data_IF_149868455620
#
_entry.id   IF_149868455620
#
_cell.length_a   1.000
_cell.length_b   1.000
_cell.length_c   1.000
_cell.angle_alpha   90.00
_cell.angle_beta   90.00
_cell.angle_gamma   90.00
#
_symmetry.space_group_name_H-M   'P 1'
#
loop_
_entity.id
_entity.type
_entity.pdbx_description
1 polymer ?
#
# COMPACT_ATOMS: atom_id res chain seq x y z
N UNK A 1 -27.67 11.93 33.40
CA UNK A 1 -27.62 11.30 32.47
C UNK A 1 -27.30 11.82 31.34
N UNK A 2 -27.44 13.22 30.64
CA UNK A 2 -27.07 13.41 29.65
C UNK A 2 -25.83 14.20 29.46
N UNK A 3 -24.84 14.69 30.52
CA UNK A 3 -23.51 14.62 30.85
C UNK A 3 -22.98 13.29 29.85
N UNK A 4 -23.37 11.77 30.93
CA UNK A 4 -22.68 10.82 30.51
C UNK A 4 -22.86 10.65 28.84
N UNK A 5 -23.79 10.83 28.62
CA UNK A 5 -24.50 10.54 27.12
C UNK A 5 -23.60 11.18 26.09
N UNK A 6 -23.10 12.68 26.71
CA UNK A 6 -22.23 13.33 25.84
C UNK A 6 -21.01 12.96 25.87
N UNK A 7 -20.46 12.78 26.87
CA UNK A 7 -19.00 12.65 27.57
C UNK A 7 -18.74 10.48 26.55
N UNK A 8 -20.07 9.98 26.20
CA UNK A 8 -19.76 8.71 25.35
C UNK A 8 -20.03 9.08 24.03
N UNK A 9 -20.36 10.17 23.57
CA UNK A 9 -20.57 10.34 22.39
C UNK A 9 -19.20 11.18 21.59
N UNK A 10 -18.40 11.84 22.66
CA UNK A 10 -17.29 12.39 22.46
C UNK A 10 -16.48 11.40 22.27
N UNK A 11 -16.23 10.55 23.16
CA UNK A 11 -15.39 9.11 22.92
C UNK A 11 -15.62 8.64 21.79
N UNK A 12 -17.01 8.37 21.73
CA UNK A 12 -17.06 7.14 20.57
C UNK A 12 -16.93 8.21 19.00
N UNK A 13 -16.57 9.09 18.89
CA UNK A 13 -15.97 10.26 17.90
C UNK A 13 -14.71 10.58 18.19
N UNK A 14 -13.66 10.13 19.02
CA UNK A 14 -12.28 10.59 18.94
C UNK A 14 -11.88 9.01 19.21
N UNK A 15 -12.20 8.02 19.10
CA UNK A 15 -11.46 6.34 18.54
C UNK A 15 -11.44 6.39 17.03
N UNK A 16 -11.86 7.00 16.34
CA UNK A 16 -12.00 7.39 14.77
C UNK A 16 -10.74 7.86 14.19
N UNK A 17 -9.92 7.74 15.06
CA UNK A 17 -8.70 8.24 14.13
C UNK A 17 -8.16 7.28 12.92
N UNK A 18 -8.01 8.24 12.17
CA UNK A 18 -8.00 7.81 10.57
C UNK A 18 -6.45 7.21 10.67
N UNK A 19 -6.76 5.68 10.23
CA UNK A 19 -4.97 4.71 9.94
C UNK A 19 -4.83 5.14 8.83
N UNK A 20 -3.39 5.73 9.00
CA UNK A 20 -2.44 6.45 7.79
C UNK A 20 -1.47 5.63 7.46
N UNK A 21 -0.96 4.73 6.61
CA UNK A 21 0.30 4.20 6.73
C UNK A 21 0.80 4.93 5.61
N UNK A 22 2.50 5.54 5.28
CA UNK A 22 3.12 5.61 4.30
C UNK A 22 2.86 5.11 2.90
N UNK A 23 3.16 5.61 1.89
CA UNK A 23 2.92 5.18 0.60
C UNK A 23 3.89 4.24 -0.03
N UNK A 24 4.19 3.74 0.83
CA UNK A 24 5.53 2.23 0.90
C UNK A 24 5.09 0.88 1.43
N UNK A 25 5.59 0.10 1.35
CA UNK A 25 5.39 -0.99 2.11
C UNK A 25 6.74 -1.81 2.02
N UNK A 26 7.38 -2.43 3.04
CA UNK A 26 8.70 -3.71 3.07
C UNK A 26 8.69 -4.65 3.12
N UNK A 27 8.77 -5.55 2.83
CA UNK A 27 8.65 -7.03 2.86
C UNK A 27 10.04 -7.86 2.64
N UNK A 28 10.29 -8.61 3.74
CA UNK A 28 11.56 -9.48 3.44
C UNK A 28 11.42 -10.86 3.06
N UNK A 29 12.55 -10.85 1.99
CA UNK A 29 12.82 -11.94 1.13
C UNK A 29 13.37 -13.08 1.88
N UNK A 30 12.19 -14.40 2.11
CA UNK A 30 12.41 -15.80 2.37
C UNK A 30 12.92 -16.96 1.72
N UNK A 31 12.79 -16.30 0.10
CA UNK A 31 12.81 -17.04 -0.58
C UNK A 31 14.12 -17.13 -1.09
N UNK A 32 14.80 -18.15 -2.27
CA UNK A 32 16.14 -17.78 -2.64
C UNK A 32 16.38 -16.21 -3.45
N UNK A 33 17.25 -15.89 -3.01
CA UNK A 33 17.44 -14.65 -3.46
C UNK A 33 17.90 -14.57 -5.06
N UNK A 34 18.65 -15.31 -5.95
CA UNK A 34 18.85 -15.77 -6.94
C UNK A 34 18.11 -15.23 -8.38
N UNK A 35 16.18 -15.43 -7.67
CA UNK A 35 14.97 -14.96 -8.59
C UNK A 35 14.38 -13.90 -8.13
N UNK A 36 14.60 -12.88 -6.95
CA UNK A 36 14.02 -11.85 -6.45
C UNK A 36 13.03 -11.48 -7.73
N UNK A 37 13.70 -10.51 -8.63
CA UNK A 37 13.32 -9.33 -10.02
C UNK A 37 12.15 -10.37 -10.34
N UNK A 38 12.29 -11.82 -11.16
CA UNK A 38 11.10 -12.68 -11.45
C UNK A 38 10.24 -12.67 -10.90
N UNK A 39 10.31 -12.85 -9.60
CA UNK A 39 9.39 -13.19 -8.23
C UNK A 39 8.54 -11.87 -8.34
N UNK A 40 8.95 -11.27 -8.38
CA UNK A 40 8.77 -9.82 -8.02
C UNK A 40 7.48 -9.33 -9.47
N UNK A 41 7.71 -9.44 -10.21
CA UNK A 41 7.39 -9.14 -12.20
C UNK A 41 6.08 -9.97 -12.05
N UNK A 42 6.13 -11.90 -11.50
CA UNK A 42 5.23 -12.39 -11.67
C UNK A 42 3.96 -12.13 -10.57
N UNK A 43 4.97 -11.77 -9.17
CA UNK A 43 3.52 -11.16 -8.03
C UNK A 43 2.63 -9.98 -8.80
N UNK A 44 3.44 -8.91 -9.27
CA UNK A 44 2.82 -7.76 -9.84
C UNK A 44 1.95 -8.16 -10.96
N UNK A 45 1.92 -8.94 -11.80
CA UNK A 45 1.27 -9.60 -12.83
C UNK A 45 0.02 -9.89 -12.20
N UNK A 46 0.31 -11.05 -11.09
CA UNK A 46 -0.81 -12.33 -10.61
C UNK A 46 -1.66 -11.08 -10.07
N UNK A 47 -1.69 -10.06 -9.59
CA UNK A 47 -2.09 -8.98 -8.55
C UNK A 47 -2.57 -7.92 -9.25
N UNK A 48 -2.94 -8.22 -11.24
CA UNK A 48 -3.69 -7.82 -11.93
C UNK A 48 -2.64 -5.92 -12.29
N UNK A 49 -1.22 -6.23 -12.55
CA UNK A 49 -0.91 -4.98 -12.49
C UNK A 49 0.23 -5.43 -13.95
N UNK A 50 -0.24 -3.97 -14.67
CA UNK A 50 0.54 -4.18 -15.96
C UNK A 50 1.81 -3.31 -15.93
N UNK A 51 2.97 -4.19 -16.40
CA UNK A 51 4.20 -4.01 -16.15
C UNK A 51 4.36 -3.12 -16.98
N UNK A 52 5.32 -2.32 -17.07
CA UNK A 52 6.00 -1.33 -17.35
C UNK A 52 8.07 -1.15 -17.98
N UNK A 53 8.19 -0.55 -18.70
CA UNK A 53 9.87 -0.47 -18.47
C UNK A 53 10.09 0.50 -17.47
N UNK A 54 11.37 -0.26 -17.07
CA UNK A 54 11.68 0.76 -15.71
C UNK A 54 12.92 1.46 -16.04
N UNK A 55 13.56 2.33 -15.68
CA UNK A 55 15.24 2.92 -15.37
C UNK A 55 16.02 2.17 -15.35
N UNK A 56 15.67 0.70 -14.21
CA UNK A 56 16.76 0.23 -13.77
C UNK A 56 15.75 -1.12 -14.30
N UNK A 57 17.06 -2.42 -14.84
CA UNK A 57 16.49 -3.56 -14.85
C UNK A 57 15.95 -4.57 -13.42
N UNK A 58 16.50 -3.94 -12.78
CA UNK A 58 16.31 -4.94 -10.92
C UNK A 58 14.93 -4.12 -10.48
N UNK A 59 14.68 -3.05 -11.19
CA UNK A 59 13.46 -2.67 -10.71
C UNK A 59 11.84 -2.65 -11.55
N UNK A 60 11.42 -3.48 -10.98
CA UNK A 60 9.68 -3.79 -11.08
C UNK A 60 8.41 -2.72 -11.26
N UNK A 61 8.54 -1.76 -12.41
CA UNK A 61 7.56 -0.74 -12.43
C UNK A 61 6.77 -1.36 -12.94
N UNK A 62 5.03 -0.46 -12.85
CA UNK A 62 3.69 -0.86 -13.19
C UNK A 62 3.21 0.64 -13.67
N UNK A 63 1.99 -0.03 -14.99
CA UNK A 63 2.03 1.24 -15.38
C UNK A 63 0.66 1.62 -14.37
N UNK A 64 0.16 2.90 -14.30
CA UNK A 64 -0.59 3.35 -13.57
C UNK A 64 -2.02 3.05 -13.95
N UNK A 65 -2.97 2.48 -12.96
CA UNK A 65 -4.45 2.10 -12.29
C UNK A 65 -4.92 2.93 -11.68
N UNK A 66 -6.42 2.77 -12.34
CA UNK A 66 -7.31 3.31 -11.37
C UNK A 66 -7.72 2.02 -10.30
N UNK A 67 -7.59 2.44 -9.02
CA UNK A 67 -7.58 1.94 -7.44
C UNK A 67 -8.52 2.51 -6.29
N UNK A 68 -9.18 3.39 -6.82
CA UNK A 68 -10.44 4.37 -5.98
C UNK A 68 -11.23 4.66 -7.09
N UNK A 69 -12.16 4.76 -6.46
CA UNK A 69 -13.73 5.64 -7.40
C UNK A 69 -14.82 6.70 -6.49
N UNK A 70 -13.51 6.99 -5.44
CA UNK A 70 -14.60 7.73 -4.51
C UNK A 70 -15.98 8.74 -5.65
N UNK A 71 -16.46 9.36 -4.73
CA UNK A 71 -17.70 9.79 -5.57
C UNK A 71 -17.57 10.99 -6.70
N UNK A 72 -16.55 12.28 -5.69
CA UNK A 72 -15.94 13.13 -5.89
C UNK A 72 -14.71 13.32 -6.34
N UNK A 73 -13.52 11.78 -6.18
CA UNK A 73 -12.23 11.65 -6.86
C UNK A 73 -11.79 10.50 -7.37
N UNK A 74 -10.81 10.80 -8.40
CA UNK A 74 -10.19 9.65 -8.79
C UNK A 74 -9.25 9.13 -8.24
N UNK A 75 -8.39 8.03 -7.67
CA UNK A 75 -7.06 7.78 -7.72
C UNK A 75 -6.60 6.93 -8.46
N UNK A 76 -5.46 7.23 -9.20
CA UNK A 76 -4.87 6.37 -9.76
C UNK A 76 -3.52 6.35 -8.94
N UNK A 77 -2.85 4.73 -8.99
CA UNK A 77 -1.59 4.26 -8.99
C UNK A 77 -0.39 3.40 -9.38
N UNK A 78 0.60 3.93 -9.33
CA UNK A 78 1.81 3.64 -10.32
C UNK A 78 2.25 2.51 -9.14
N UNK A 79 3.27 1.57 -9.05
CA UNK A 79 3.85 1.36 -8.45
C UNK A 79 5.22 0.80 -8.74
N UNK A 80 6.13 0.81 -8.21
CA UNK A 80 7.86 0.07 -8.24
C UNK A 80 8.12 -0.46 -7.25
N UNK A 81 8.65 -2.06 -7.27
CA UNK A 81 9.26 -3.22 -6.66
C UNK A 81 10.77 -2.62 -6.73
N UNK A 82 10.98 -2.16 -5.71
CA UNK A 82 12.38 -2.57 -4.89
C UNK A 82 13.26 -2.96 -4.46
N UNK A 83 13.85 -4.25 -5.09
CA UNK A 83 15.27 -4.71 -4.30
C UNK A 83 15.98 -3.53 -3.18
N UNK A 84 16.03 -4.20 -2.12
CA UNK A 84 17.00 -3.65 -1.49
C UNK A 84 18.06 -4.64 -1.18
N UNK A 85 19.16 -3.98 -0.68
CA UNK A 85 20.35 -4.89 -0.10
C UNK A 85 19.73 -5.73 1.38
N UNK A 86 20.51 -6.78 1.64
CA UNK A 86 19.98 -7.08 3.36
C UNK A 86 18.76 -8.17 2.83
N UNK A 87 18.23 -8.81 1.51
CA UNK A 87 17.12 -9.76 1.52
C UNK A 87 16.06 -8.90 2.14
N UNK A 88 15.55 -7.49 1.55
CA UNK A 88 14.57 -7.10 1.61
C UNK A 88 13.83 -6.33 0.12
N UNK A 89 12.69 -6.17 -0.02
CA UNK A 89 12.31 -5.19 -0.98
C UNK A 89 11.04 -4.57 -0.64
N UNK A 90 11.14 -3.15 -0.89
CA UNK A 90 10.21 -2.13 -0.72
C UNK A 90 9.62 -1.86 -2.42
N UNK A 91 8.40 -1.89 -1.72
CA UNK A 91 7.07 -1.61 -3.15
C UNK A 91 6.79 -0.19 -2.71
N UNK A 92 7.05 0.81 -3.49
CA UNK A 92 6.72 2.58 -3.57
C UNK A 92 5.22 2.67 -4.31
N UNK A 93 4.38 3.13 -3.82
CA UNK A 93 3.04 3.20 -4.22
C UNK A 93 2.97 4.97 -4.99
N UNK A 94 3.18 5.26 -6.00
CA UNK A 94 3.03 6.46 -7.11
C UNK A 94 1.64 6.76 -6.79
N UNK A 95 0.97 7.29 -5.88
CA UNK A 95 -0.59 7.43 -5.82
C UNK A 95 -0.92 8.96 -6.74
N UNK A 96 -1.42 9.24 -7.25
CA UNK A 96 -2.43 10.68 -7.59
C UNK A 96 -3.86 10.59 -7.44
N UNK A 97 -4.81 11.53 -6.79
CA UNK A 97 -5.82 12.01 -6.49
C UNK A 97 -6.16 13.43 -7.69
N UNK A 98 -7.09 12.88 -8.06
CA UNK A 98 -7.73 13.93 -9.03
C UNK A 98 -9.54 14.27 -8.66
N UNK A 99 -9.49 14.96 -8.14
CA UNK A 99 -10.56 15.97 -7.71
C UNK A 99 -11.33 16.81 -9.16
N UNK A 100 -12.89 15.99 -9.36
CA UNK A 100 -13.68 15.80 -10.00
C UNK A 100 -14.53 17.62 -9.82
N UNK A 101 -14.86 17.94 -8.86
CA UNK A 101 -15.60 19.00 -8.50
C UNK A 101 -14.39 20.91 -8.67
N UNK A 102 -12.66 20.42 -8.52
CA UNK A 102 -12.16 21.52 -8.85
C UNK A 102 -10.53 21.46 -10.08
N UNK A 103 -11.00 20.16 -10.16
CA UNK A 103 -10.35 19.96 -10.95
C UNK A 103 -8.27 19.45 -11.07
N UNK A 104 -8.31 19.63 -9.51
CA UNK A 104 -6.59 19.99 -9.36
C UNK A 104 -6.44 18.52 -9.13
N UNK A 105 -5.08 18.39 -9.02
CA UNK A 105 -4.63 17.22 -9.21
C UNK A 105 -3.58 17.18 -7.73
N UNK A 106 -3.38 15.71 -6.73
CA UNK A 106 -2.49 15.95 -5.90
C UNK A 106 -2.21 14.70 -5.31
N UNK A 107 -0.92 14.31 -5.13
CA UNK A 107 -0.23 13.46 -5.07
C UNK A 107 -0.22 13.04 -3.43
N UNK A 108 -0.81 11.29 -3.72
CA UNK A 108 -1.02 10.95 -2.40
C UNK A 108 0.00 10.76 -1.24
N UNK A 109 0.56 11.44 -0.09
CA UNK A 109 1.21 10.80 0.58
C UNK A 109 1.58 10.17 1.85
N UNK A 110 -0.20 9.26 1.90
CA UNK A 110 -0.17 8.40 2.67
C UNK A 110 -1.28 7.32 2.31
N UNK A 111 -1.61 6.00 2.78
CA UNK A 111 -2.74 5.48 2.38
C UNK A 111 -3.79 5.09 3.24
N UNK A 112 -4.59 5.45 3.48
CA UNK A 112 -5.91 5.29 4.19
C UNK A 112 -5.86 3.54 4.14
N UNK A 113 -7.02 2.76 4.94
CA UNK A 113 -7.35 1.34 4.68
C UNK A 113 -7.44 0.83 3.54
N UNK A 114 -8.55 1.80 3.08
CA UNK A 114 -9.25 1.39 1.67
C UNK A 114 -8.12 0.96 1.21
N UNK A 115 -7.76 2.43 0.82
CA UNK A 115 -6.52 2.53 -0.65
C UNK A 115 -5.04 1.54 -0.55
N UNK A 116 -4.79 1.28 0.94
CA UNK A 116 -4.16 0.54 1.34
C UNK A 116 -4.17 -0.96 0.56
N UNK A 117 -5.65 -1.34 1.23
CA UNK A 117 -6.04 -2.45 1.11
C UNK A 117 -5.80 -2.79 -0.95
N UNK A 118 -6.64 -1.65 -1.48
CA UNK A 118 -6.94 -1.95 -2.92
C UNK A 118 -6.04 -2.01 -3.29
N UNK A 119 -4.62 -1.60 -3.07
CA UNK A 119 -3.37 -1.19 -3.75
C UNK A 119 -2.65 -2.16 -3.57
N UNK A 120 -2.01 -2.51 -2.72
CA UNK A 120 -1.27 -3.23 -1.76
C UNK A 120 -1.75 -5.07 -1.47
N UNK A 121 -3.17 -5.41 -1.54
CA UNK A 121 -3.76 -6.43 -1.00
C UNK A 121 -3.84 -7.57 -1.90
N UNK A 122 -3.94 -7.67 -2.92
CA UNK A 122 -3.57 -8.88 -4.04
C UNK A 122 -2.34 -8.55 -4.15
N UNK A 123 -1.58 -7.69 -4.33
CA UNK A 123 -0.07 -7.71 -4.39
C UNK A 123 1.06 -8.39 -2.98
N UNK A 124 0.33 -7.92 -1.52
CA UNK A 124 0.64 -8.53 -0.83
C UNK A 124 0.82 -10.62 -0.79
N UNK A 125 -0.78 -10.73 -1.00
CA UNK A 125 -1.05 -11.89 -1.28
C UNK A 125 -0.08 -12.58 -2.18
N UNK A 126 0.16 -12.38 -3.32
CA UNK A 126 1.02 -12.77 -5.10
C UNK A 126 2.36 -12.86 -3.90
N UNK A 127 3.07 -11.48 -3.85
CA UNK A 127 4.14 -11.48 -2.92
C UNK A 127 4.44 -12.84 -1.73
N UNK A 128 3.48 -12.57 -0.84
CA UNK A 128 3.66 -13.77 -0.17
C UNK A 128 3.50 -15.09 0.04
N UNK A 129 2.75 -15.34 -1.54
CA UNK A 129 3.11 -16.89 -1.89
C UNK A 129 4.28 -17.26 -3.11
N UNK A 130 5.03 -16.10 -2.96
CA UNK A 130 6.74 -16.17 -3.49
C UNK A 130 7.49 -16.05 -2.34
N UNK A 131 7.14 -16.40 -1.11
CA UNK A 131 8.44 -16.38 0.02
C UNK A 131 8.74 -14.92 0.42
N UNK A 132 7.97 -14.30 -0.16
CA UNK A 132 7.84 -12.25 0.63
C UNK A 132 7.17 -11.94 1.32
N UNK A 133 7.74 -12.05 2.15
CA UNK A 133 6.55 -12.06 4.03
C UNK A 133 6.42 -10.39 3.97
N UNK A 134 5.58 -9.83 4.43
CA UNK A 134 5.34 -7.97 5.11
C UNK A 134 6.08 -8.22 5.88
N UNK A 135 7.11 -7.20 5.80
CA UNK A 135 7.53 -6.49 7.22
C UNK A 135 6.42 -5.30 7.52
N UNK A 136 5.59 -5.68 8.74
CA UNK A 136 4.77 -4.70 9.57
C UNK A 136 5.62 -3.40 9.84
N UNK A 137 4.92 -2.49 9.46
CA UNK A 137 4.98 -1.19 9.71
C UNK A 137 5.50 -0.99 11.32
N UNK A 138 6.48 -0.22 12.05
CA UNK A 138 6.73 -0.07 13.24
C UNK A 138 5.12 -0.22 14.54
N UNK A 139 4.66 0.61 13.54
CA UNK A 139 2.73 0.64 13.97
C UNK A 139 2.13 -0.73 14.00
N UNK A 140 2.57 -1.71 12.51
CA UNK A 140 1.51 -2.77 12.51
C UNK A 140 2.20 -4.09 13.68
N UNK A 141 3.61 -3.92 14.07
CA UNK A 141 4.17 -4.54 14.62
C UNK A 141 3.72 -4.24 16.28
N UNK A 142 3.53 -2.96 16.59
CA UNK A 142 2.87 -2.52 17.73
C UNK A 142 1.79 -2.79 17.66
N UNK A 143 0.80 -3.31 17.00
CA UNK A 143 -0.59 -4.57 17.06
C UNK A 143 -0.35 -5.22 17.13
N UNK A 144 0.62 -6.29 16.75
CA UNK A 144 0.86 -7.64 16.96
C UNK A 144 1.22 -7.95 18.08
N UNK A 145 1.82 -7.07 18.87
CA UNK A 145 2.56 -7.50 19.89
C UNK A 145 1.44 -7.23 21.25
N UNK A 146 0.13 -6.79 20.84
CA UNK A 146 -0.56 -6.22 22.09
C UNK A 146 -1.84 -7.25 22.28
N UNK A 147 -2.02 -8.37 21.21
CA UNK A 147 -2.51 -9.68 21.04
C UNK A 147 -1.93 -10.69 21.66
#
# INVERSE_FOLDING_TARGET
MVRLAFLALLLALAACAPRFSPPYRDYEVRADQADVTAHLREAAEAAGWTLTPSVDSVIVSTAPRRVDTGLFSKTEAALDLVPLDGGFVRVYVRGERRSLLFGGRTKVYALDGTLRQAVLGPLSEALSERGLVPLGTPRDRDEDATE
#
